data_IF_519338128568
#
_entry.id   IF_519338128568
#
_cell.length_a   1.000
_cell.length_b   1.000
_cell.length_c   1.000
_cell.angle_alpha   90.00
_cell.angle_beta   90.00
_cell.angle_gamma   90.00
#
_symmetry.space_group_name_H-M   'P 1'
#
loop_
_entity.id
_entity.type
_entity.pdbx_description
1 polymer ?
#
# COMPACT_ATOMS: atom_id res chain seq x y z
N UNK A 1 -29.26 6.09 -8.89
CA UNK A 1 -29.05 7.37 -8.88
C UNK A 1 -27.43 7.66 -8.07
N UNK A 2 -26.81 6.90 -9.85
CA UNK A 2 -25.56 7.08 -9.60
C UNK A 2 -24.54 8.49 -9.56
N UNK A 3 -24.51 9.28 -8.78
CA UNK A 3 -23.25 10.11 -8.55
C UNK A 3 -22.00 10.02 -8.62
N UNK A 4 -21.64 9.89 -9.70
CA UNK A 4 -20.19 10.50 -9.51
C UNK A 4 -19.04 9.82 -9.18
N UNK A 5 -18.32 9.39 -8.88
CA UNK A 5 -16.83 9.22 -8.22
C UNK A 5 -15.84 10.31 -9.50
N UNK A 6 -16.41 11.69 -8.87
CA UNK A 6 -16.09 12.93 -9.99
C UNK A 6 -14.35 12.89 -9.55
N UNK A 7 -13.59 12.35 -10.45
CA UNK A 7 -11.95 12.59 -10.86
C UNK A 7 -11.59 13.14 -12.47
N UNK A 8 -12.20 14.06 -13.10
CA UNK A 8 -11.91 14.82 -14.34
C UNK A 8 -10.74 14.85 -14.57
N UNK A 9 -9.68 14.04 -13.90
CA UNK A 9 -8.56 14.37 -14.88
C UNK A 9 -8.04 12.83 -15.39
N UNK A 10 -8.17 12.80 -17.04
CA UNK A 10 -7.25 11.33 -17.24
C UNK A 10 -5.86 11.52 -16.83
N UNK A 11 -5.30 12.32 -16.38
CA UNK A 11 -3.62 12.06 -16.38
C UNK A 11 -3.18 11.85 -14.53
N UNK A 12 -4.81 11.92 -13.64
CA UNK A 12 -4.19 11.84 -12.63
C UNK A 12 -3.66 10.90 -12.16
N UNK A 13 -4.41 9.57 -12.40
CA UNK A 13 -3.91 8.08 -12.27
C UNK A 13 -2.47 7.32 -12.90
N UNK A 14 -1.88 8.25 -13.94
CA UNK A 14 -0.57 8.31 -14.56
C UNK A 14 0.42 8.96 -13.74
N UNK A 15 -0.12 10.45 -13.23
CA UNK A 15 0.85 11.22 -12.54
C UNK A 15 0.72 11.22 -11.36
N UNK A 16 0.11 10.01 -10.64
CA UNK A 16 0.08 9.52 -9.39
C UNK A 16 0.55 8.28 -9.20
N UNK A 17 0.73 7.65 -10.28
CA UNK A 17 1.81 6.54 -10.06
C UNK A 17 2.72 6.87 -10.22
N UNK A 18 3.16 8.10 -11.77
CA UNK A 18 4.81 8.07 -12.27
C UNK A 18 5.35 9.15 -10.49
N UNK A 19 4.61 9.86 -9.63
CA UNK A 19 5.00 10.70 -8.44
C UNK A 19 5.34 9.59 -7.60
N UNK A 20 4.52 8.31 -7.46
CA UNK A 20 4.25 7.75 -6.18
C UNK A 20 5.49 6.52 -6.30
N UNK A 21 6.09 6.03 -7.53
CA UNK A 21 7.32 5.57 -7.78
C UNK A 21 8.23 6.14 -7.49
N UNK A 22 8.60 7.47 -8.39
CA UNK A 22 9.57 8.38 -7.84
C UNK A 22 10.12 8.83 -6.48
N UNK A 23 8.80 9.04 -5.60
CA UNK A 23 9.29 9.31 -4.19
C UNK A 23 9.45 7.99 -3.87
N UNK A 24 9.05 6.72 -4.03
CA UNK A 24 9.39 5.37 -3.29
C UNK A 24 10.98 5.10 -4.05
N UNK A 25 11.60 5.65 -5.06
CA UNK A 25 12.95 5.38 -5.16
C UNK A 25 14.11 6.52 -4.98
N UNK A 26 13.31 7.93 -4.61
CA UNK A 26 14.01 8.98 -4.26
C UNK A 26 13.88 9.15 -2.51
N UNK A 27 14.04 8.38 -1.52
CA UNK A 27 13.24 8.49 0.23
C UNK A 27 13.91 9.95 0.62
N UNK A 28 15.39 10.67 0.18
CA UNK A 28 15.15 12.09 0.43
C UNK A 28 14.16 13.24 0.13
N UNK A 29 13.39 13.05 -0.87
CA UNK A 29 12.65 13.75 -1.54
C UNK A 29 11.27 13.62 -1.05
N UNK A 30 10.75 12.60 -0.75
CA UNK A 30 9.68 11.74 -0.01
C UNK A 30 9.96 12.85 1.43
N UNK A 31 10.78 12.64 2.21
CA UNK A 31 11.07 13.14 3.49
C UNK A 31 11.05 14.59 3.39
N UNK A 32 11.50 15.00 2.18
CA UNK A 32 11.33 16.50 1.88
C UNK A 32 9.77 17.12 1.67
N UNK A 33 9.09 16.33 1.04
CA UNK A 33 7.79 16.53 1.03
C UNK A 33 6.68 16.50 2.06
N UNK A 34 7.37 15.10 2.81
CA UNK A 34 6.52 15.19 4.51
C UNK A 34 6.81 16.46 5.22
N UNK A 35 8.17 16.97 5.24
CA UNK A 35 8.40 17.71 5.82
C UNK A 35 7.88 19.21 5.60
N UNK A 36 7.95 19.61 4.36
CA UNK A 36 7.32 20.37 3.66
C UNK A 36 5.49 20.14 4.03
N UNK A 37 5.11 19.39 3.80
CA UNK A 37 3.58 19.41 4.43
C UNK A 37 3.41 19.12 6.03
N UNK A 38 4.35 19.28 6.73
CA UNK A 38 4.33 19.45 8.04
C UNK A 38 4.14 20.69 8.10
N UNK A 39 5.32 21.76 8.00
CA UNK A 39 5.41 23.20 7.34
C UNK A 39 3.62 24.03 7.08
N UNK A 40 2.99 23.38 5.91
CA UNK A 40 1.81 23.58 5.46
C UNK A 40 0.96 23.92 7.11
N UNK A 41 0.52 22.30 7.30
CA UNK A 41 -0.15 22.29 8.47
C UNK A 41 -0.04 23.24 9.58
N UNK A 42 1.27 23.44 10.12
CA UNK A 42 1.46 23.71 11.21
C UNK A 42 0.92 25.31 11.22
N UNK A 43 0.78 26.02 10.32
CA UNK A 43 0.25 27.24 9.82
C UNK A 43 -1.42 27.00 10.17
N UNK A 44 -2.11 26.09 10.32
CA UNK A 44 -3.08 25.77 11.15
C UNK A 44 -4.67 25.31 9.66
N UNK A 45 -4.26 24.69 8.51
CA UNK A 45 -4.75 24.26 7.63
C UNK A 45 -5.60 23.21 8.07
N UNK A 46 -5.14 22.46 9.12
CA UNK A 46 -5.57 21.13 9.76
C UNK A 46 -6.02 20.88 10.89
N UNK A 47 -6.74 20.02 11.64
CA UNK A 47 -6.75 19.52 13.09
C UNK A 47 -5.80 17.84 13.22
N UNK A 48 -5.02 17.81 14.58
CA UNK A 48 -4.58 16.82 14.62
C UNK A 48 -4.89 15.73 14.46
N UNK A 49 -6.35 14.99 14.12
CA UNK A 49 -6.51 14.23 13.70
C UNK A 49 -6.28 14.02 12.43
N UNK A 50 -6.32 14.87 11.56
CA UNK A 50 -6.24 14.54 9.92
C UNK A 50 -4.52 14.68 9.84
N UNK A 51 -3.39 14.70 10.46
CA UNK A 51 -2.19 14.93 10.12
C UNK A 51 -2.21 13.31 10.94
N UNK A 52 -2.79 12.34 11.26
CA UNK A 52 -2.74 11.04 11.25
C UNK A 52 -3.30 10.69 10.07
N UNK A 53 -4.07 10.85 9.54
CA UNK A 53 -4.88 10.39 8.68
C UNK A 53 -4.00 10.51 7.14
N UNK A 54 -3.16 11.72 7.14
CA UNK A 54 -1.82 12.14 5.88
C UNK A 54 -0.71 11.17 6.33
N UNK A 55 -0.03 10.84 7.73
CA UNK A 55 0.97 9.84 8.08
C UNK A 55 0.54 8.58 7.50
N UNK A 56 -0.86 7.76 7.64
CA UNK A 56 -1.36 6.64 7.60
C UNK A 56 -1.59 6.77 6.19
N UNK A 57 -1.97 7.26 5.07
CA UNK A 57 -2.24 6.81 4.19
C UNK A 57 -0.45 7.15 3.11
N UNK A 58 0.27 8.10 3.99
CA UNK A 58 2.07 7.61 3.28
C UNK A 58 1.99 6.55 3.82
N UNK A 59 1.95 5.80 4.67
CA UNK A 59 2.77 4.61 5.25
C UNK A 59 1.86 3.61 4.18
N UNK A 60 0.81 3.50 3.95
CA UNK A 60 0.52 2.26 3.36
C UNK A 60 0.98 2.99 1.51
N UNK A 61 0.92 3.97 1.25
CA UNK A 61 1.60 3.69 -0.06
C UNK A 61 3.06 3.56 -0.47
N UNK A 62 3.73 3.56 0.88
CA UNK A 62 5.28 3.03 1.12
C UNK A 62 5.23 1.50 1.48
N UNK A 63 4.24 1.05 2.16
CA UNK A 63 4.05 -0.31 2.32
C UNK A 63 3.42 -1.31 0.67
N UNK A 64 2.45 -0.15 0.40
CA UNK A 64 2.32 -1.08 -1.40
C UNK A 64 3.16 -1.33 -2.24
N UNK A 65 4.20 -0.14 -2.27
CA UNK A 65 5.47 0.42 -3.40
C UNK A 65 6.17 -0.74 -2.85
N UNK A 66 6.80 -0.71 -1.71
CA UNK A 66 7.65 -1.47 -1.21
C UNK A 66 7.35 -3.53 -1.67
N UNK A 67 6.16 -3.53 -1.02
CA UNK A 67 5.62 -4.92 -1.92
C UNK A 67 5.67 -5.10 -3.73
N UNK A 68 5.38 -3.83 -4.04
CA UNK A 68 5.61 -4.37 -5.83
C UNK A 68 7.10 -4.30 -6.01
N UNK A 69 7.82 -3.81 -5.25
CA UNK A 69 9.33 -3.65 -5.78
C UNK A 69 9.76 -5.25 -5.34
N UNK A 70 9.65 -5.19 -4.07
CA UNK A 70 9.85 -7.08 -3.74
C UNK A 70 9.80 -8.11 -4.70
N UNK A 71 8.49 -8.11 -4.95
CA UNK A 71 7.71 -8.83 -6.08
C UNK A 71 8.59 -8.59 -6.98
N UNK A 72 8.92 -7.74 -8.35
CA UNK A 72 9.51 -7.29 -9.27
C UNK A 72 10.51 -7.64 -8.91
N UNK A 73 11.51 -7.91 -8.37
CA UNK A 73 13.05 -7.95 -7.42
C UNK A 73 12.69 -10.02 -7.74
N UNK A 74 11.77 -10.36 -6.79
CA UNK A 74 12.17 -12.03 -6.86
C UNK A 74 11.61 -12.27 -8.55
N UNK A 75 10.48 -11.68 -9.32
CA UNK A 75 10.22 -12.52 -10.55
C UNK A 75 11.59 -11.98 -11.65
N UNK A 76 12.51 -11.18 -11.18
CA UNK A 76 13.70 -11.28 -11.79
C UNK A 76 15.09 -12.05 -11.70
N UNK A 77 14.94 -12.35 -10.30
CA UNK A 77 15.61 -12.74 -10.05
C UNK A 77 15.37 -14.78 -10.06
N UNK A 78 13.93 -15.13 -10.41
CA UNK A 78 13.54 -16.35 -11.05
C UNK A 78 14.63 -16.62 -12.46
N UNK A 79 13.57 -15.04 -13.78
CA UNK A 79 14.39 -15.30 -14.64
C UNK A 79 15.68 -15.14 -14.71
N UNK A 80 16.46 -15.09 -14.43
CA UNK A 80 17.78 -14.59 -14.28
C UNK A 80 18.51 -16.23 -13.88
N UNK A 81 18.02 -17.35 -12.97
CA UNK A 81 17.94 -18.44 -12.79
C UNK A 81 17.72 -19.37 -13.99
N UNK A 82 17.13 -19.30 -14.82
CA UNK A 82 16.86 -20.02 -16.02
C UNK A 82 17.67 -19.97 -17.61
N UNK A 83 18.56 -19.21 -17.00
CA UNK A 83 19.57 -18.70 -18.28
C UNK A 83 20.49 -19.00 -17.95
N UNK A 84 21.44 -19.83 -17.10
CA UNK A 84 22.51 -20.49 -17.09
C UNK A 84 22.70 -21.95 -17.55
N UNK A 85 22.77 -21.96 -18.45
CA UNK A 85 23.10 -23.24 -19.49
C UNK A 85 24.16 -23.77 -18.92
N UNK A 86 24.60 -25.38 -18.79
CA UNK A 86 25.52 -25.96 -18.58
C UNK A 86 26.69 -25.39 -19.14
N UNK A 87 27.48 -25.44 -18.13
CA UNK A 87 29.11 -25.34 -19.07
C UNK A 87 29.33 -26.67 -19.48
N UNK A 88 30.24 -26.61 -20.46
CA UNK A 88 30.96 -27.61 -21.06
C UNK A 88 30.31 -28.77 -21.31
N UNK A 89 30.47 -29.45 -23.14
CA UNK A 89 30.81 -30.46 -23.05
C UNK A 89 31.46 -30.56 -25.16
N UNK A 90 33.09 -30.38 -24.69
CA UNK A 90 33.17 -29.87 -26.48
C UNK A 90 32.88 -31.20 -27.33
N UNK A 91 32.75 -30.99 -28.15
CA UNK A 91 32.75 -32.22 -29.11
C UNK A 91 32.90 -31.02 -30.68
N UNK A 92 34.09 -31.42 -30.63
CA UNK A 92 34.76 -31.53 -32.45
C UNK A 92 34.34 -30.72 -33.63
N UNK A 93 34.68 -30.14 -34.54
CA UNK A 93 34.84 -29.44 -35.20
C UNK A 93 35.30 -30.37 -36.36
N UNK A 94 35.01 -30.32 -37.49
CA UNK A 94 35.59 -30.29 -38.94
C UNK A 94 34.69 -30.00 -40.32
N UNK A 95 34.89 -30.11 -41.62
CA UNK A 95 35.06 -28.03 -41.84
C UNK A 95 34.81 -28.01 -43.21
N UNK A 96 35.39 -26.94 -43.48
CA UNK A 96 34.83 -25.97 -44.76
C UNK A 96 34.61 -26.63 -46.03
N UNK A 97 33.66 -26.56 -46.87
CA UNK A 97 33.59 -26.62 -48.02
C UNK A 97 32.26 -25.24 -48.49
N UNK A 98 33.00 -24.77 -49.77
CA UNK A 98 33.10 -23.36 -50.19
C UNK A 98 31.87 -23.55 -51.63
N UNK A 99 30.42 -22.36 -51.84
CA UNK A 99 30.42 -21.36 -53.11
C UNK A 99 29.33 -21.04 -52.88
N UNK A 100 28.57 -19.54 -52.69
CA UNK A 100 28.61 -18.91 -54.02
C UNK A 100 27.36 -19.02 -54.77
N UNK A 101 26.32 -17.86 -54.54
CA UNK A 101 26.22 -16.36 -55.26
C UNK A 101 24.74 -16.36 -54.39
N UNK A 102 25.22 -14.64 -54.14
CA UNK A 102 24.40 -13.64 -54.37
C UNK A 102 24.46 -12.12 -54.11
N UNK A 103 24.94 -11.28 -54.62
CA UNK A 103 25.01 -9.80 -54.46
C UNK A 103 23.85 -9.20 -55.18
N UNK A 104 23.02 -7.78 -54.13
CA UNK A 104 23.22 -6.81 -54.59
C UNK A 104 21.81 -6.21 -54.03
N UNK A 105 21.19 -4.65 -53.40
CA UNK A 105 22.52 -3.85 -53.65
C UNK A 105 22.47 -2.59 -51.90
N UNK A 106 23.53 -2.38 -51.75
CA UNK A 106 23.60 -1.37 -50.27
C UNK A 106 22.92 0.17 -50.86
N UNK A 107 21.88 0.39 -49.94
CA UNK A 107 21.12 1.74 -50.13
C UNK A 107 21.50 2.14 -48.90
N UNK A 108 22.64 3.39 -48.93
CA UNK A 108 23.01 3.99 -47.69
C UNK A 108 21.98 5.25 -47.06
N UNK A 109 21.12 5.33 -46.23
CA UNK A 109 20.55 6.41 -45.75
C UNK A 109 21.33 6.61 -44.70
N UNK A 110 22.20 7.73 -44.44
CA UNK A 110 22.25 8.41 -43.08
C UNK A 110 21.38 8.68 -42.56
N UNK A 111 21.08 7.87 -41.58
CA UNK A 111 19.64 8.49 -40.93
C UNK A 111 20.42 10.14 -39.80
N UNK A 112 19.79 11.04 -39.85
CA UNK A 112 20.21 12.30 -38.55
C UNK A 112 20.33 11.65 -37.11
N UNK A 113 21.78 12.30 -36.69
CA UNK A 113 22.10 11.69 -35.54
C UNK A 113 21.29 12.65 -34.67
N UNK A 114 20.31 11.42 -33.95
CA UNK A 114 19.28 11.50 -33.09
C UNK A 114 20.29 11.15 -31.70
N UNK A 115 20.17 12.85 -30.78
CA UNK A 115 21.04 12.22 -29.65
C UNK A 115 20.41 11.54 -28.88
N UNK A 116 21.87 10.37 -28.74
CA UNK A 116 21.62 9.44 -27.49
C UNK A 116 20.07 9.46 -26.61
N UNK A 117 18.81 8.77 -26.89
CA UNK A 117 18.28 8.02 -26.81
C UNK A 117 18.23 7.26 -25.65
N UNK A 118 18.69 7.52 -24.29
CA UNK A 118 18.98 6.71 -23.49
C UNK A 118 17.51 5.57 -22.97
N UNK A 119 17.67 4.19 -23.18
CA UNK A 119 16.30 3.53 -23.29
C UNK A 119 15.38 4.35 -22.07
N UNK A 120 14.17 4.91 -22.75
CA UNK A 120 13.27 5.24 -21.76
C UNK A 120 12.60 3.57 -21.19
N UNK A 121 13.09 3.52 -20.21
CA UNK A 121 12.10 1.99 -19.70
C UNK A 121 10.80 2.47 -19.41
N UNK A 122 9.96 1.82 -19.91
CA UNK A 122 8.57 1.49 -20.45
C UNK A 122 8.60 1.37 -18.71
N UNK A 123 7.37 2.57 -18.02
CA UNK A 123 6.91 2.35 -16.70
C UNK A 123 5.77 1.64 -16.87
N UNK A 124 5.87 0.55 -16.32
CA UNK A 124 3.99 -0.19 -16.71
C UNK A 124 3.65 0.01 -15.04
N UNK A 125 2.50 -0.21 -15.25
CA UNK A 125 1.65 0.03 -14.44
C UNK A 125 1.50 -1.34 -13.57
N UNK A 126 1.53 -1.26 -12.17
CA UNK A 126 1.78 -2.32 -11.06
C UNK A 126 0.75 -3.07 -11.62
N UNK A 127 0.72 -4.41 -11.23
CA UNK A 127 -0.10 -5.30 -11.51
C UNK A 127 -0.87 -5.14 -9.96
N UNK A 128 -1.82 -6.28 -9.62
CA UNK A 128 -2.56 -6.15 -8.57
C UNK A 128 -1.61 -7.15 -7.36
N UNK A 129 -0.93 -6.46 -5.94
CA UNK A 129 -0.78 -7.49 -4.99
C UNK A 129 -1.56 -8.56 -4.34
N UNK A 130 -0.80 -9.92 -3.81
CA UNK A 130 -1.55 -10.73 -2.77
C UNK A 130 -1.73 -9.70 -2.01
N UNK A 131 -3.19 -9.53 -1.09
CA UNK A 131 -3.08 -9.15 0.69
C UNK A 131 -2.05 -9.63 1.27
N UNK A 132 -1.60 -11.44 1.14
CA UNK A 132 -0.36 -11.92 1.86
C UNK A 132 0.75 -11.15 2.06
N UNK A 133 1.14 -10.80 0.81
CA UNK A 133 2.57 -9.32 0.44
C UNK A 133 3.20 -8.35 0.78
N UNK A 134 1.37 -7.98 0.76
CA UNK A 134 0.86 -6.42 1.84
C UNK A 134 1.46 -6.74 3.11
N UNK A 135 0.52 -7.56 3.96
CA UNK A 135 0.87 -7.54 5.19
C UNK A 135 2.06 -7.79 5.61
N UNK A 136 3.07 -8.85 5.10
CA UNK A 136 4.35 -8.61 4.97
C UNK A 136 5.50 -8.28 5.12
N UNK A 137 4.62 -7.15 4.17
CA UNK A 137 5.25 -6.08 4.08
C UNK A 137 5.10 -4.91 5.08
N UNK A 138 3.55 -4.58 5.72
CA UNK A 138 3.24 -4.06 6.23
C UNK A 138 4.11 -4.34 7.93
N UNK A 139 3.83 -5.71 8.32
CA UNK A 139 4.11 -5.90 10.00
C UNK A 139 5.86 -6.65 9.83
N UNK A 140 6.25 -6.90 8.78
CA UNK A 140 7.56 -7.91 8.92
C UNK A 140 7.38 -8.87 9.49
N UNK A 141 6.26 -9.78 9.14
CA UNK A 141 5.87 -11.21 9.51
C UNK A 141 5.33 -11.93 8.55
N UNK A 142 5.49 -13.20 8.65
CA UNK A 142 5.02 -14.38 7.45
C UNK A 142 3.24 -14.28 7.72
N UNK A 143 2.55 -14.21 6.46
CA UNK A 143 1.28 -14.11 6.50
C UNK A 143 0.84 -15.25 7.04
N UNK A 144 1.29 -16.71 6.80
CA UNK A 144 0.78 -17.49 7.90
C UNK A 144 0.88 -17.84 8.84
N UNK A 145 1.63 -17.14 9.20
CA UNK A 145 1.83 -16.81 11.31
C UNK A 145 0.99 -15.69 11.57
N UNK A 146 0.31 -14.52 11.13
CA UNK A 146 0.10 -13.39 11.86
C UNK A 146 -1.27 -14.05 12.19
N UNK A 147 -1.58 -13.70 13.67
CA UNK A 147 -2.73 -13.32 14.57
C UNK A 147 -3.70 -12.59 13.98
N UNK A 148 -4.47 -13.17 13.41
CA UNK A 148 -5.49 -12.25 12.44
C UNK A 148 -6.88 -12.06 13.24
N UNK A 149 -6.55 -12.30 14.44
CA UNK A 149 -8.11 -12.10 15.66
C UNK A 149 -8.74 -12.95 14.88
N UNK A 150 -9.99 -12.98 15.31
CA UNK A 150 -11.53 -13.86 15.40
C UNK A 150 -11.58 -14.54 13.92
N UNK A 151 -10.87 -14.32 12.76
CA UNK A 151 -11.49 -14.68 11.57
C UNK A 151 -11.18 -16.20 11.66
N UNK A 152 -12.36 -17.02 11.11
CA UNK A 152 -12.40 -18.63 10.89
C UNK A 152 -10.83 -18.95 10.07
N UNK A 153 -10.36 -20.37 10.54
CA UNK A 153 -9.69 -20.82 9.22
C UNK A 153 -9.49 -20.42 7.52
N UNK A 154 -11.14 -21.36 7.15
CA UNK A 154 -11.29 -20.69 5.53
C UNK A 154 -11.41 -19.53 5.36
N UNK A 155 -11.90 -18.36 6.64
CA UNK A 155 -11.86 -17.39 5.62
C UNK A 155 -10.82 -16.69 5.83
N UNK A 156 -9.50 -16.69 6.36
CA UNK A 156 -8.53 -16.29 6.75
C UNK A 156 -7.32 -17.15 5.39
N UNK A 157 -8.23 -18.27 5.21
CA UNK A 157 -7.12 -19.13 4.07
C UNK A 157 -7.85 -18.04 2.63
N UNK A 158 -8.92 -17.89 2.62
CA UNK A 158 -9.25 -17.14 1.42
C UNK A 158 -9.02 -15.95 1.00
N UNK A 159 -8.77 -14.97 2.40
CA UNK A 159 -8.31 -13.87 2.30
C UNK A 159 -7.06 -13.52 1.92
N UNK A 160 -6.10 -15.13 2.53
CA UNK A 160 -4.53 -14.80 1.67
C UNK A 160 -4.08 -15.36 0.90
N UNK A 161 -5.01 -16.18 0.30
CA UNK A 161 -4.35 -16.66 -0.64
C UNK A 161 -4.89 -16.13 -2.02
N UNK A 162 -6.66 -15.78 -2.14
CA UNK A 162 -7.02 -15.13 -3.16
C UNK A 162 -7.39 -13.76 -2.77
N UNK A 163 -7.42 -13.08 -2.07
CA UNK A 163 -7.20 -11.50 -1.58
C UNK A 163 -6.38 -11.05 -3.06
N UNK A 164 -6.59 -10.21 -3.40
CA UNK A 164 -5.73 -9.07 -4.19
C UNK A 164 -5.96 -7.74 -4.07
N UNK A 165 -4.74 -6.88 -4.00
CA UNK A 165 -5.33 -5.48 -3.85
C UNK A 165 -4.22 -4.95 -4.96
N UNK A 166 -5.27 -3.94 -5.21
CA UNK A 166 -4.71 -2.08 -6.56
C UNK A 166 -4.60 -1.30 -6.26
N UNK A 167 -3.61 -0.24 -5.65
CA UNK A 167 -3.70 1.66 -5.41
C UNK A 167 -2.60 2.17 -5.89
N UNK A 168 -2.34 3.67 -6.39
CA UNK A 168 -1.13 4.27 -5.81
C UNK A 168 -1.37 5.50 -5.87
N UNK A 169 -2.69 6.05 -5.36
CA UNK A 169 -2.76 7.14 -4.68
C UNK A 169 -4.35 7.15 -3.97
N UNK A 170 -4.34 7.89 -3.25
CA UNK A 170 -6.01 8.12 -2.08
C UNK A 170 -6.81 9.20 -2.65
N UNK A 171 -8.01 9.02 -3.11
CA UNK A 171 -8.56 10.29 -2.85
C UNK A 171 -10.10 10.26 -2.24
N UNK A 172 -10.54 11.42 -2.14
CA UNK A 172 -11.11 11.65 -0.53
C UNK A 172 -12.91 10.98 -1.15
N UNK A 173 -13.64 10.66 -0.88
CA UNK A 173 -15.43 10.69 -0.89
C UNK A 173 -15.55 10.92 -0.30
N UNK A 174 -16.75 11.82 -0.49
CA UNK A 174 -17.91 12.45 -0.12
C UNK A 174 -19.22 11.87 0.67
N UNK A 175 -19.08 10.43 0.75
CA UNK A 175 -20.13 9.48 0.88
C UNK A 175 -19.27 8.06 1.30
N UNK A 176 -20.21 7.33 2.31
CA UNK A 176 -19.61 5.97 2.18
C UNK A 176 -19.51 5.11 1.06
N UNK A 177 -18.59 4.55 0.82
CA UNK A 177 -18.25 3.43 -0.22
C UNK A 177 -18.91 2.60 -0.50
N UNK A 178 -19.03 2.11 -2.03
CA UNK A 178 -20.23 0.89 -2.21
C UNK A 178 -19.29 0.21 -2.72
N UNK A 179 -20.17 -1.32 -2.95
CA UNK A 179 -19.67 -2.52 -3.87
C UNK A 179 -19.08 -1.63 -4.70
N UNK A 180 -19.90 -0.44 -5.81
CA UNK A 180 -19.76 -0.39 -7.60
C UNK A 180 -18.40 0.56 -7.46
N UNK A 181 -18.27 2.06 -6.30
CA UNK A 181 -17.21 2.63 -5.80
C UNK A 181 -15.74 1.63 -5.49
N UNK A 182 -15.70 0.99 -4.96
CA UNK A 182 -14.47 0.30 -4.74
C UNK A 182 -14.22 -0.66 -5.79
N UNK A 183 -15.47 -1.17 -6.99
CA UNK A 183 -14.92 -1.81 -7.83
C UNK A 183 -14.30 -0.39 -9.01
N UNK A 184 -15.15 0.36 -9.15
CA UNK A 184 -14.13 1.62 -9.91
C UNK A 184 -12.97 2.06 -9.33
N UNK A 185 -13.01 2.15 -7.89
CA UNK A 185 -11.71 2.84 -7.19
C UNK A 185 -10.27 1.67 -7.84
N UNK A 186 -10.55 -0.05 -7.69
CA UNK A 186 -9.66 -0.47 -8.49
C UNK A 186 -9.38 -0.95 -9.92
N UNK A 187 -10.47 -0.42 -10.48
CA UNK A 187 -10.13 -0.37 -12.12
C UNK A 187 -8.86 1.14 -12.01
N UNK A 188 -9.09 2.14 -10.73
CA UNK A 188 -8.22 3.55 -11.25
C UNK A 188 -7.05 3.19 -10.59
N UNK A 189 -7.24 1.92 -9.66
CA UNK A 189 -5.60 2.28 -8.82
C UNK A 189 -5.92 3.31 -7.79
N UNK A 190 -6.93 3.29 -7.18
CA UNK A 190 -7.56 4.10 -6.46
C UNK A 190 -7.91 3.45 -5.13
N UNK A 191 -6.96 4.07 -4.12
CA UNK A 191 -7.60 3.75 -2.52
C UNK A 191 -8.40 5.22 -1.78
N UNK A 192 -9.17 4.63 -0.89
CA UNK A 192 -10.38 5.66 -0.63
C UNK A 192 -10.30 6.41 0.91
N UNK A 193 -9.79 7.97 0.73
CA UNK A 193 -9.79 8.29 2.14
C UNK A 193 -11.70 8.86 2.57
N UNK A 194 -12.39 8.12 3.46
CA UNK A 194 -13.47 8.68 3.88
C UNK A 194 -13.94 10.14 3.98
N UNK A 195 -15.57 10.07 4.23
CA UNK A 195 -15.26 11.65 4.88
C UNK A 195 -15.35 11.82 6.05
N UNK A 196 -14.84 13.28 6.72
CA UNK A 196 -15.28 13.30 7.95
C UNK A 196 -16.43 12.63 8.46
N UNK A 197 -16.44 11.97 9.57
CA UNK A 197 -17.65 11.38 10.86
C UNK A 197 -18.13 9.92 10.00
N UNK A 198 -17.29 9.57 8.81
CA UNK A 198 -17.64 8.35 8.49
C UNK A 198 -17.62 7.22 10.04
N UNK A 199 -18.16 6.27 10.17
CA UNK A 199 -17.86 5.48 11.01
C UNK A 199 -17.30 4.39 10.47
N UNK A 200 -16.10 3.62 12.08
CA UNK A 200 -15.65 2.79 11.79
C UNK A 200 -14.16 2.52 11.24
N UNK A 201 -13.85 3.61 9.96
CA UNK A 201 -13.28 3.75 8.80
C UNK A 201 -12.66 5.13 8.62
N UNK A 202 -11.47 5.27 8.79
CA UNK A 202 -11.12 6.85 7.81
C UNK A 202 -10.97 6.53 6.82
N UNK A 203 -10.12 5.24 5.97
CA UNK A 203 -9.69 4.72 4.53
C UNK A 203 -10.35 3.24 4.49
N UNK A 204 -10.73 3.34 3.15
CA UNK A 204 -11.01 1.87 2.46
C UNK A 204 -9.96 1.71 1.46
N UNK A 205 -9.70 0.49 1.29
CA UNK A 205 -8.90 -0.20 0.41
C UNK A 205 -9.23 -1.68 -0.39
N UNK A 206 -9.74 -1.35 -1.78
CA UNK A 206 -10.72 -2.79 -2.14
C UNK A 206 -9.56 -3.75 -2.18
N UNK A 207 -10.60 -5.00 -1.80
CA UNK A 207 -9.47 -6.36 -1.58
C UNK A 207 -10.98 -6.98 -2.89
N UNK A 208 -9.98 -7.67 -3.86
CA UNK A 208 -10.70 -8.69 -4.98
C UNK A 208 -10.35 -9.67 -4.81
N UNK A 209 -11.39 -10.85 -4.40
CA UNK A 209 -11.05 -12.65 -4.05
C UNK A 209 -11.02 -13.50 -5.42
N UNK A 210 -9.81 -13.31 -6.22
CA UNK A 210 -9.64 -13.84 -7.34
C UNK A 210 -10.04 -15.37 -7.00
N UNK A 211 -10.86 -15.70 -7.96
CA UNK A 211 -11.22 -17.48 -7.76
C UNK A 211 -10.59 -17.98 -8.63
N UNK A 212 -9.10 -18.77 -8.54
CA UNK A 212 -8.31 -19.53 -9.64
C UNK A 212 -8.81 -20.22 -11.06
N UNK A 213 -10.13 -20.07 -10.88
CA UNK A 213 -10.72 -20.18 -11.88
C UNK A 213 -11.76 -19.32 -12.67
N UNK A 214 -11.64 -18.14 -12.74
CA UNK A 214 -12.15 -17.18 -13.43
C UNK A 214 -11.05 -16.34 -13.49
N UNK A 215 -11.47 -15.42 -15.00
CA UNK A 215 -10.46 -14.45 -15.19
C UNK A 215 -10.57 -12.74 -14.81
N UNK A 216 -12.05 -13.10 -15.06
CA UNK A 216 -13.03 -11.50 -14.42
C UNK A 216 -13.69 -11.23 -12.93
N UNK A 217 -13.59 -9.85 -12.86
CA UNK A 217 -13.63 -9.32 -11.94
C UNK A 217 -15.39 -9.60 -11.60
N UNK A 218 -16.28 -9.87 -10.66
CA UNK A 218 -17.52 -9.76 -10.52
C UNK A 218 -17.81 -8.72 -8.62
N UNK A 219 -18.44 -8.21 -8.92
CA UNK A 219 -19.07 -7.70 -7.13
C UNK A 219 -19.08 -8.50 -6.25
N UNK A 220 -19.77 -9.66 -6.12
CA UNK A 220 -19.49 -10.44 -5.08
C UNK A 220 -18.36 -11.27 -4.70
N UNK A 221 -17.50 -10.68 -5.35
CA UNK A 221 -16.24 -10.93 -4.99
C UNK A 221 -15.46 -9.77 -4.70
N UNK A 222 -15.66 -8.83 -4.34
CA UNK A 222 -15.75 -7.81 -3.39
C UNK A 222 -15.38 -7.79 -2.29
N UNK A 223 -14.25 -6.91 -1.44
CA UNK A 223 -14.17 -6.83 0.11
C UNK A 223 -13.14 -5.63 0.31
N UNK A 224 -12.67 -5.56 1.18
CA UNK A 224 -12.03 -4.23 1.76
C UNK A 224 -11.19 -4.45 2.53
N UNK A 225 -10.02 -3.80 2.85
CA UNK A 225 -9.72 -3.44 3.97
C UNK A 225 -9.59 -1.90 4.67
N UNK A 226 -10.41 -2.10 5.75
CA UNK A 226 -10.65 -0.67 6.22
C UNK A 226 -10.03 -0.28 7.54
N UNK A 227 -9.06 1.04 7.09
CA UNK A 227 -8.35 1.40 7.95
C UNK A 227 -8.60 2.43 9.10
N UNK A 228 -8.81 2.19 10.26
CA UNK A 228 -8.93 3.28 11.51
C UNK A 228 -7.76 4.20 11.87
N UNK A 229 -7.73 4.78 11.91
CA UNK A 229 -6.48 6.16 12.70
C UNK A 229 -7.02 6.64 13.63
N UNK A 230 -6.20 6.28 14.56
CA UNK A 230 -5.88 7.24 16.32
C UNK A 230 -4.81 7.53 16.34
N UNK A 231 -4.99 8.69 17.19
CA UNK A 231 -3.68 8.99 17.59
C UNK A 231 -3.67 9.38 19.24
N UNK A 232 -4.77 8.48 20.05
CA UNK A 232 -4.95 8.79 21.21
C UNK A 232 -3.39 8.48 22.42
N UNK A 233 -3.68 9.23 23.63
CA UNK A 233 -3.36 9.09 24.11
C UNK A 233 -2.86 7.81 25.00
N UNK A 234 -3.98 6.55 24.87
CA UNK A 234 -3.92 5.21 25.46
C UNK A 234 -4.29 4.33 25.35
N UNK A 235 -4.26 3.13 25.28
CA UNK A 235 -4.64 2.42 24.71
C UNK A 235 -5.94 1.62 24.69
N UNK A 236 -6.69 1.88 26.00
CA UNK A 236 -8.21 1.52 26.49
C UNK A 236 -9.07 1.57 25.18
N UNK A 237 -8.86 2.87 23.82
CA UNK A 237 -9.81 3.48 22.99
C UNK A 237 -9.46 2.05 21.72
N UNK A 238 -8.71 1.31 21.64
CA UNK A 238 -8.61 0.28 20.42
C UNK A 238 -9.39 -0.72 20.62
N UNK A 239 -9.32 -0.81 21.63
CA UNK A 239 -10.31 -2.31 22.10
C UNK A 239 -11.79 -1.87 21.66
N UNK A 240 -12.32 -0.52 21.87
CA UNK A 240 -13.63 0.06 21.64
C UNK A 240 -13.82 0.25 20.11
N UNK A 241 -12.69 0.90 19.41
CA UNK A 241 -12.52 1.26 18.15
C UNK A 241 -13.04 -0.19 17.19
N UNK A 242 -11.92 -1.27 17.71
CA UNK A 242 -11.78 -2.24 16.66
C UNK A 242 -13.17 -3.28 17.11
N UNK A 243 -13.98 -3.39 18.04
CA UNK A 243 -15.42 -3.89 18.36
C UNK A 243 -16.29 -2.92 17.02
N UNK A 244 -15.84 -1.73 17.20
CA UNK A 244 -16.54 -0.84 16.13
C UNK A 244 -16.35 -0.99 14.60
N UNK A 245 -15.22 -1.56 14.09
CA UNK A 245 -14.61 -1.98 12.86
C UNK A 245 -15.38 -3.10 11.66
N UNK A 246 -16.67 -2.83 11.62
CA UNK A 246 -17.44 -4.01 10.85
C UNK A 246 -17.95 -3.12 9.76
N UNK A 247 -18.42 -4.25 8.46
CA UNK A 247 -18.86 -2.91 7.56
C UNK A 247 -19.90 -2.76 7.69
N UNK A 248 -21.23 -3.25 9.10
CA UNK A 248 -22.04 -3.12 9.27
C UNK A 248 -22.62 -1.59 9.62
N UNK A 249 -21.67 -1.46 10.82
CA UNK A 249 -21.31 -0.28 11.40
C UNK A 249 -20.66 0.80 10.63
N UNK A 250 -19.90 0.78 9.43
CA UNK A 250 -19.46 1.69 8.43
C UNK A 250 -20.52 1.69 8.07
N UNK A 251 -21.72 0.79 7.31
CA UNK A 251 -22.64 0.97 6.23
C UNK A 251 -21.93 0.69 4.92
N UNK A 252 -21.39 0.11 4.91
CA UNK A 252 -20.19 -0.79 3.78
C UNK A 252 -20.87 -1.82 3.15
N UNK A 253 -21.83 -1.79 1.95
CA UNK A 253 -22.31 -3.48 1.75
C UNK A 253 -21.24 -4.04 1.06
N UNK A 254 -21.05 -5.30 2.05
CA UNK A 254 -20.11 -6.54 0.88
C UNK A 254 -20.98 -7.50 1.13
N UNK A 255 -20.61 -8.72 0.25
CA UNK A 255 -21.41 -9.95 0.75
C UNK A 255 -21.33 -10.62 2.01
N UNK A 256 -21.66 -10.88 2.34
CA UNK A 256 -21.82 -11.76 3.78
C UNK A 256 -20.86 -12.40 3.88
N UNK A 257 -20.48 -13.48 3.00
CA UNK A 257 -19.67 -14.39 2.56
C UNK A 257 -18.08 -14.22 2.92
N UNK A 258 -17.88 -12.83 1.97
CA UNK A 258 -16.42 -12.33 1.66
C UNK A 258 -15.59 -12.26 3.40
N UNK A 259 -14.60 -12.66 3.88
CA UNK A 259 -13.83 -12.03 4.60
C UNK A 259 -13.16 -10.41 4.55
N UNK A 260 -12.70 -9.64 5.48
CA UNK A 260 -12.53 -8.20 5.01
C UNK A 260 -11.57 -7.93 6.65
N UNK A 261 -11.04 -7.14 6.01
CA UNK A 261 -10.18 -7.05 7.06
C UNK A 261 -9.42 -5.21 7.76
N UNK A 262 -9.17 -5.14 8.77
CA UNK A 262 -9.81 -4.31 9.96
C UNK A 262 -8.22 -3.75 10.37
N UNK A 263 -7.64 -2.59 9.48
CA UNK A 263 -6.16 -2.39 10.20
C UNK A 263 -6.47 -0.65 11.60
N UNK A 264 -5.92 -1.12 12.71
CA UNK A 264 -6.25 0.36 13.29
C UNK A 264 -4.79 0.38 13.59
N UNK A 265 -4.60 1.60 13.41
CA UNK A 265 -3.61 2.60 13.93
C UNK A 265 -3.70 3.54 14.79
N UNK A 266 -2.83 3.35 15.66
CA UNK A 266 -2.50 4.37 16.72
C UNK A 266 -1.20 4.95 16.60
N UNK A 267 -0.85 5.96 15.22
CA UNK A 267 0.26 6.61 15.46
C UNK A 267 1.36 7.06 16.25
N UNK A 268 0.30 7.81 18.04
CA UNK A 268 0.69 8.45 18.96
C UNK A 268 1.49 6.97 20.28
N UNK A 269 0.73 6.51 20.33
CA UNK A 269 0.30 5.57 21.32
C UNK A 269 1.87 4.47 21.32
N UNK A 270 2.93 4.30 22.07
CA UNK A 270 3.68 3.38 21.75
C UNK A 270 3.89 2.37 23.28
N UNK A 271 3.10 1.41 23.28
CA UNK A 271 3.67 0.99 24.76
C UNK A 271 4.97 0.46 24.98
N UNK A 272 5.46 0.14 26.33
CA UNK A 272 6.92 -0.06 26.59
C UNK A 272 7.20 -1.67 26.36
N UNK A 273 5.77 -2.67 26.19
CA UNK A 273 6.07 -3.72 25.39
C UNK A 273 6.47 -4.02 24.41
N UNK A 274 6.10 -2.98 23.28
CA UNK A 274 5.75 -3.18 21.75
C UNK A 274 7.65 -2.27 21.54
N UNK A 275 8.06 -2.03 22.52
CA UNK A 275 9.44 -1.78 22.02
C UNK A 275 10.40 -2.29 22.15
N UNK A 276 10.62 -3.39 23.54
CA UNK A 276 11.09 -4.46 23.40
C UNK A 276 10.67 -5.69 22.36
N UNK A 277 9.67 -5.76 22.43
CA UNK A 277 9.01 -6.84 20.97
C UNK A 277 9.64 -6.76 19.56
N UNK A 278 9.49 -5.23 19.51
CA UNK A 278 10.17 -5.07 18.11
C UNK A 278 11.35 -4.97 17.75
N UNK A 279 12.17 -4.82 18.77
CA UNK A 279 13.85 -5.32 18.83
C UNK A 279 14.30 -6.56 18.41
N UNK A 280 13.36 -7.15 18.39
CA UNK A 280 13.68 -8.85 18.37
C UNK A 280 13.58 -9.06 16.86
N UNK A 281 13.75 -10.64 16.73
CA UNK A 281 13.78 -11.07 15.19
C UNK A 281 12.23 -11.19 14.89
N UNK A 282 12.09 -11.74 14.06
CA UNK A 282 10.48 -12.31 13.28
C UNK A 282 9.88 -13.14 14.36
N UNK A 283 10.67 -14.23 14.67
CA UNK A 283 9.66 -15.03 15.72
C UNK A 283 9.22 -14.67 16.87
N UNK A 284 10.43 -13.54 17.45
CA UNK A 284 10.39 -12.99 18.94
C UNK A 284 8.81 -12.21 18.15
N UNK A 285 8.67 -11.26 17.83
CA UNK A 285 7.66 -10.18 17.02
C UNK A 285 6.18 -11.31 17.29
N UNK A 286 6.06 -12.56 16.17
CA UNK A 286 4.79 -12.97 16.49
C UNK A 286 4.30 -13.91 17.95
N UNK A 287 5.35 -14.44 18.58
CA UNK A 287 5.53 -14.44 19.72
C UNK A 287 4.78 -13.80 20.95
N UNK A 288 5.16 -11.93 20.99
CA UNK A 288 5.04 -10.67 21.67
C UNK A 288 4.04 -10.23 21.21
N UNK A 289 3.37 -10.41 20.20
CA UNK A 289 2.37 -9.48 18.88
C UNK A 289 0.99 -9.67 20.00
N UNK A 290 0.62 -9.07 20.82
CA UNK A 290 -0.84 -9.22 21.40
C UNK A 290 -2.25 -8.70 20.88
N UNK A 291 -2.74 -9.03 20.25
CA UNK A 291 -4.32 -8.33 19.42
C UNK A 291 -4.62 -7.81 20.98
N UNK A 292 -5.34 -6.44 21.16
CA UNK A 292 -6.17 -6.31 22.20
C UNK A 292 -7.53 -7.39 21.91
N UNK A 293 -8.24 -7.54 22.91
CA UNK A 293 -9.55 -8.04 23.28
C UNK A 293 -10.76 -7.76 21.89
N UNK A 294 -10.92 -8.30 21.37
CA UNK A 294 -11.99 -7.87 20.53
C UNK A 294 -13.68 -8.20 21.17
N UNK A 295 -14.41 -7.31 20.49
CA UNK A 295 -16.16 -7.56 21.04
C UNK A 295 -16.32 -8.51 20.55
N UNK A 296 -17.40 -9.03 19.96
CA UNK A 296 -18.43 -9.97 19.77
C UNK A 296 -17.65 -10.49 18.13
N UNK A 297 -16.91 -11.80 18.25
CA UNK A 297 -16.26 -12.46 17.41
C UNK A 297 -16.63 -12.29 15.97
N UNK A 298 -16.21 -11.50 14.82
CA UNK A 298 -16.54 -11.83 13.37
C UNK A 298 -15.64 -12.93 12.96
N UNK A 299 -16.36 -14.12 12.68
CA UNK A 299 -15.17 -14.63 11.97
C UNK A 299 -15.20 -14.79 10.82
N UNK A 300 -15.43 -13.81 9.60
CA UNK A 300 -15.21 -12.87 8.49
C UNK A 300 -13.90 -11.60 8.79
N UNK A 301 -13.88 -11.66 9.93
CA UNK A 301 -12.67 -9.96 9.86
C UNK A 301 -11.12 -10.67 10.43
N UNK A 302 -10.27 -10.55 9.43
CA UNK A 302 -9.64 -10.22 10.04
C UNK A 302 -8.60 -9.18 10.48
N UNK A 303 -8.09 -9.12 11.58
CA UNK A 303 -7.85 -7.88 12.42
C UNK A 303 -6.48 -7.29 12.83
N UNK A 304 -5.73 -6.33 12.24
CA UNK A 304 -4.48 -5.81 13.31
C UNK A 304 -4.41 -4.63 13.80
N UNK A 305 -3.26 -4.75 14.57
CA UNK A 305 -3.13 -2.95 15.39
C UNK A 305 -1.63 -2.82 15.74
N UNK A 306 -1.65 -1.59 14.76
CA UNK A 306 -0.10 -0.86 15.06
C UNK A 306 0.18 -0.22 16.08
N UNK A 307 0.43 0.09 17.00
CA UNK A 307 1.05 1.26 17.80
C UNK A 307 2.21 1.81 17.69
N UNK A 308 2.24 3.15 17.57
CA UNK A 308 3.46 3.72 16.71
C UNK A 308 4.23 3.68 15.70
N UNK A 309 4.71 4.40 14.85
CA UNK A 309 5.54 4.42 14.09
C UNK A 309 6.79 3.28 13.53
N UNK A 310 6.96 2.63 14.89
CA UNK A 310 8.01 1.22 15.24
C UNK A 310 7.08 0.02 14.95
N UNK A 311 6.39 0.06 14.49
CA UNK A 311 5.43 -1.29 14.38
C UNK A 311 5.93 -1.33 12.81
N UNK A 312 6.23 -0.22 12.18
CA UNK A 312 6.31 -0.37 10.80
C UNK A 312 7.66 -0.48 10.23
N UNK A 313 8.41 -2.06 10.39
CA UNK A 313 9.67 -2.06 10.39
C UNK A 313 10.31 -1.81 8.86
N UNK A 314 9.60 -1.54 8.01
CA UNK A 314 9.56 -1.40 6.72
C UNK A 314 10.20 -0.34 6.53
N UNK A 315 9.79 1.11 7.12
CA UNK A 315 10.11 2.36 6.80
C UNK A 315 11.56 2.74 8.03
N UNK A 316 12.28 3.48 7.14
CA UNK A 316 13.38 3.65 7.17
C UNK A 316 13.09 4.47 8.83
N UNK A 317 14.88 5.15 9.22
CA UNK A 317 14.68 5.78 10.43
C UNK A 317 14.35 7.34 9.93
N UNK A 318 15.00 7.98 8.90
CA UNK A 318 14.44 9.04 8.59
C UNK A 318 13.46 9.50 7.96
N UNK A 319 12.61 8.19 7.26
CA UNK A 319 11.27 8.46 6.83
C UNK A 319 10.50 8.54 8.62
N UNK A 320 10.61 7.75 9.20
CA UNK A 320 9.71 7.11 11.12
C UNK A 320 9.72 8.89 11.32
N UNK A 321 11.27 9.76 11.30
CA UNK A 321 11.66 10.73 12.19
C UNK A 321 10.75 11.99 11.18
N UNK A 322 10.42 12.13 9.80
CA UNK A 322 9.49 12.87 8.87
C UNK A 322 7.86 12.28 9.23
N UNK A 323 8.02 11.29 9.33
CA UNK A 323 6.04 11.11 9.73
C UNK A 323 6.17 11.46 11.44
N UNK A 324 7.05 11.35 12.01
CA UNK A 324 6.98 11.74 13.82
C UNK A 324 6.58 13.32 14.26
N UNK A 325 7.49 13.81 13.15
CA UNK A 325 6.95 15.46 13.04
C UNK A 325 5.75 15.89 12.62
N UNK A 326 5.56 15.41 10.91
CA UNK A 326 3.90 15.27 10.62
C UNK A 326 3.13 15.27 11.91
N UNK A 327 3.03 13.61 12.96
CA UNK A 327 2.15 13.58 13.52
C UNK A 327 2.03 14.27 15.04
N UNK A 328 2.74 14.87 15.09
CA UNK A 328 3.34 15.77 16.25
C UNK A 328 3.14 17.21 15.86
N UNK A 329 2.36 17.75 14.87
CA UNK A 329 2.19 19.06 14.53
C UNK A 329 1.78 19.69 15.61
N UNK A 330 2.25 21.23 15.56
CA UNK A 330 1.40 21.88 16.97
C UNK A 330 1.01 22.90 15.80
N UNK A 331 0.19 23.45 16.09
CA UNK A 331 -0.63 24.69 15.31
C UNK A 331 0.21 25.63 16.08
N UNK A 332 0.34 27.07 15.29
CA UNK A 332 1.09 27.57 15.46
C UNK A 332 0.32 28.82 15.59
N UNK A 333 -0.51 29.35 16.25
CA UNK A 333 -1.93 30.47 16.44
C UNK A 333 -1.10 31.61 15.86
N UNK A 334 0.18 31.82 16.88
CA UNK A 334 0.92 33.26 16.94
C UNK A 334 1.65 33.66 15.53
N UNK A 335 2.26 32.55 14.53
CA UNK A 335 2.02 32.79 12.86
C UNK A 335 1.19 33.57 12.39
N UNK A 336 0.04 33.10 12.69
CA UNK A 336 -1.56 34.15 11.93
C UNK A 336 -1.73 35.72 12.35
N UNK A 337 -1.21 35.89 13.52
CA UNK A 337 -0.91 37.33 14.45
C UNK A 337 0.28 37.98 13.70
N UNK A 338 1.41 37.24 12.83
CA UNK A 338 2.21 38.18 12.66
C UNK A 338 1.01 39.22 11.15
N UNK A 339 0.84 40.26 12.02
CA UNK A 339 0.55 41.70 11.46
C UNK A 339 1.86 42.07 10.66
N UNK A 340 2.49 42.03 9.22
CA UNK A 340 3.28 42.79 8.74
C UNK A 340 2.23 44.47 8.57
N UNK A 341 2.52 45.03 9.75
CA UNK A 341 2.39 46.95 10.32
C UNK A 341 3.63 47.28 9.74
N UNK A 342 3.76 47.33 8.46
CA UNK A 342 4.89 48.25 8.07
C UNK A 342 4.31 49.40 7.74
#
# INVERSE_FOLDING_TARGET
MARHVSTFYPSQPIYALTANDYLYQNEDELVLCIDSLARVLSRGCVDTGEAGEYASRIILLCAMNKTVHDLKTLDKARDGTDNKAPDGMDIDSPPDDMKTLDKAPKTSNKAPNIPDSRPVELKEFPGAIPVARFLETLTGISANTLPLGSIASEQKKRLLEEGMMHWNHFIQCTKTPTTESLMEGLHRGVAMQCQHSQKAFDQVLTIYLKERSRDFLEPKNISFCGVQVKNVPHDTAAQIYQSLMTPENAGIDIPNVNPYLALFFDLKYSPQIDKQAQAGDPENRVKTYQLPAQGEPDVRQASLVFYGLDAFNFLSPKLKQALRKLINIKVDLLLRHADVLG
#
